data_IF_906512909261
#
_entry.id   IF_906512909261
#
_cell.length_a   1.000
_cell.length_b   1.000
_cell.length_c   1.000
_cell.angle_alpha   90.00
_cell.angle_beta   90.00
_cell.angle_gamma   90.00
#
_symmetry.space_group_name_H-M   'P 1'
#
loop_
_entity.id
_entity.type
_entity.pdbx_description
1 polymer ?
#
# COMPACT_ATOMS: atom_id res chain seq x y z
N UNK A 1 1.59 -22.54 -17.76
CA UNK A 1 2.42 -21.06 -17.76
C UNK A 1 1.58 -19.70 -17.52
N UNK A 2 1.25 -19.28 -18.82
CA UNK A 2 0.69 -18.36 -18.61
C UNK A 2 -0.84 -18.03 -18.26
N UNK A 3 -1.49 -19.14 -17.44
CA UNK A 3 -2.34 -18.42 -16.32
C UNK A 3 -1.84 -18.24 -15.19
N UNK A 4 -0.63 -18.68 -14.91
CA UNK A 4 0.19 -18.24 -13.45
C UNK A 4 0.43 -16.83 -13.95
N UNK A 5 1.19 -16.44 -14.56
CA UNK A 5 1.66 -15.25 -14.74
C UNK A 5 0.91 -14.33 -14.94
N UNK A 6 -0.43 -14.55 -15.51
CA UNK A 6 -1.62 -13.10 -15.20
C UNK A 6 -2.04 -13.48 -14.29
N UNK A 7 -2.38 -14.39 -13.74
CA UNK A 7 -3.17 -14.39 -12.35
C UNK A 7 -2.09 -13.69 -11.00
N UNK A 8 -0.54 -13.76 -10.87
CA UNK A 8 0.31 -13.14 -10.82
C UNK A 8 0.43 -11.70 -10.44
N UNK A 9 0.31 -11.02 -12.02
CA UNK A 9 0.04 -9.54 -12.84
C UNK A 9 -0.72 -9.28 -11.72
N UNK A 10 -2.43 -9.64 -11.89
CA UNK A 10 -3.53 -9.49 -11.48
C UNK A 10 -3.49 -9.14 -9.74
N UNK A 11 -2.55 -10.32 -9.22
CA UNK A 11 -2.47 -10.21 -7.50
C UNK A 11 -1.58 -9.18 -7.24
N UNK A 12 -0.42 -8.55 -8.06
CA UNK A 12 0.60 -7.97 -7.67
C UNK A 12 -0.38 -6.32 -7.61
N UNK A 13 -1.02 -6.23 -8.46
CA UNK A 13 -2.03 -5.03 -9.10
C UNK A 13 -2.81 -4.54 -7.95
N UNK A 14 -3.82 -5.71 -7.84
CA UNK A 14 -4.74 -5.78 -6.61
C UNK A 14 -3.88 -5.08 -5.32
N UNK A 15 -2.98 -5.62 -4.89
CA UNK A 15 -2.44 -5.39 -4.24
C UNK A 15 -1.72 -4.29 -3.61
N UNK A 16 -1.31 -3.64 -5.15
CA UNK A 16 -0.66 -1.93 -5.16
C UNK A 16 -1.78 -1.01 -5.10
N UNK A 17 -3.18 -1.30 -5.39
CA UNK A 17 -4.62 -0.61 -5.53
C UNK A 17 -5.15 -0.26 -4.15
N UNK A 18 -5.33 -1.44 -3.40
CA UNK A 18 -5.33 -1.68 -1.91
C UNK A 18 -4.83 -0.97 -1.47
N UNK A 19 -3.19 -0.81 -1.63
CA UNK A 19 -2.42 -0.25 -0.88
C UNK A 19 -2.49 1.93 -0.57
N UNK A 20 -2.43 1.95 -2.32
CA UNK A 20 -3.12 3.78 -2.58
C UNK A 20 -4.55 3.43 -1.92
N UNK A 21 -5.67 2.82 -2.04
CA UNK A 21 -6.78 3.08 -1.09
C UNK A 21 -6.39 3.26 0.06
N UNK A 22 -5.54 2.50 0.85
CA UNK A 22 -5.68 2.43 2.24
C UNK A 22 -4.63 3.64 2.63
N UNK A 23 -3.68 4.50 2.02
CA UNK A 23 -3.03 5.55 1.59
C UNK A 23 -4.35 7.11 1.61
N UNK A 24 -5.24 6.58 0.69
CA UNK A 24 -5.94 7.68 0.45
C UNK A 24 -6.93 7.90 1.73
N UNK A 25 -7.37 6.76 2.32
CA UNK A 25 -8.14 6.77 3.28
C UNK A 25 -7.16 7.37 4.67
N UNK A 26 -6.47 6.81 4.88
CA UNK A 26 -5.63 7.39 6.19
C UNK A 26 -5.18 9.14 5.77
N UNK A 27 -4.55 9.67 4.64
CA UNK A 27 -4.63 10.79 4.61
C UNK A 27 -6.23 11.29 4.61
N UNK A 28 -7.23 11.21 4.07
CA UNK A 28 -8.34 11.39 4.29
C UNK A 28 -9.26 11.76 5.71
N UNK A 29 -8.79 10.65 6.56
CA UNK A 29 -8.81 10.66 7.89
C UNK A 29 -8.14 11.39 8.86
N UNK A 30 -6.76 11.64 8.41
CA UNK A 30 -5.88 12.69 9.21
C UNK A 30 -6.43 13.95 9.02
N UNK A 31 -6.93 14.55 7.76
CA UNK A 31 -7.49 15.59 7.49
C UNK A 31 -8.81 15.87 7.97
N UNK A 32 -9.72 15.08 7.98
CA UNK A 32 -11.07 15.32 8.67
C UNK A 32 -10.72 15.22 10.21
N UNK A 33 -9.71 14.70 10.78
CA UNK A 33 -9.36 15.18 12.25
C UNK A 33 -8.48 15.89 12.64
N UNK A 34 -7.89 16.64 11.88
CA UNK A 34 -7.29 17.92 11.98
C UNK A 34 -8.01 19.28 12.11
N UNK A 35 -7.82 19.74 13.79
CA UNK A 35 -8.47 20.78 13.60
C UNK A 35 -7.53 21.97 13.37
N UNK A 36 -7.84 22.54 11.90
CA UNK A 36 -7.30 23.95 11.92
C UNK A 36 -6.74 24.84 13.17
N UNK A 37 -5.23 24.76 13.70
CA UNK A 37 -5.16 25.95 14.90
C UNK A 37 -4.93 27.31 14.47
N UNK A 38 -6.24 27.37 13.21
CA UNK A 38 -5.95 29.33 12.62
C UNK A 38 -6.14 30.11 13.82
N UNK A 39 -6.91 29.76 14.98
CA UNK A 39 -7.29 30.35 16.15
C UNK A 39 -5.88 31.04 16.99
N UNK A 40 -5.01 30.03 17.13
CA UNK A 40 -3.49 30.39 17.51
C UNK A 40 -2.68 30.50 16.58
N UNK A 41 -2.98 30.55 15.35
CA UNK A 41 -1.78 30.60 14.35
C UNK A 41 -1.28 32.52 13.80
N UNK A 42 -2.72 32.92 14.34
CA UNK A 42 -2.60 34.55 13.70
C UNK A 42 -1.54 35.21 14.71
N UNK A 43 -0.97 34.32 15.85
CA UNK A 43 0.33 34.78 16.65
C UNK A 43 1.07 34.68 16.35
N UNK A 44 1.71 33.91 15.74
CA UNK A 44 2.80 33.10 15.20
C UNK A 44 3.00 33.09 13.50
N UNK A 45 3.08 34.57 13.44
CA UNK A 45 3.30 34.36 11.66
C UNK A 45 4.65 33.92 11.26
N UNK A 46 5.58 33.22 12.28
CA UNK A 46 7.03 32.88 11.50
C UNK A 46 7.03 31.16 11.89
N UNK A 47 5.78 30.69 12.23
CA UNK A 47 5.97 29.45 12.48
C UNK A 47 5.07 28.48 11.35
N UNK A 48 4.03 28.92 10.55
CA UNK A 48 3.23 28.57 9.66
C UNK A 48 3.98 27.92 8.29
N UNK A 49 5.35 28.19 7.63
CA UNK A 49 6.02 27.51 6.56
C UNK A 49 6.63 26.33 7.46
N UNK A 50 7.34 25.85 8.03
CA UNK A 50 7.81 24.81 8.38
C UNK A 50 7.08 23.62 8.56
N UNK A 51 6.07 23.68 9.64
CA UNK A 51 5.01 22.94 9.94
C UNK A 51 4.24 21.82 9.48
N UNK A 52 4.13 22.24 8.35
CA UNK A 52 2.52 20.96 7.70
C UNK A 52 3.42 19.59 6.89
N UNK A 53 4.04 18.89 8.29
CA UNK A 53 4.68 17.69 8.20
C UNK A 53 3.35 16.46 7.67
N UNK A 54 2.87 16.85 6.41
CA UNK A 54 2.00 15.73 5.47
C UNK A 54 2.93 14.28 6.02
N UNK A 55 2.53 13.77 6.53
CA UNK A 55 3.48 12.60 7.00
C UNK A 55 4.60 12.06 6.01
N UNK A 56 5.92 12.20 6.86
CA UNK A 56 7.59 11.50 6.16
C UNK A 56 6.57 10.60 5.33
N UNK A 57 6.30 10.50 4.03
CA UNK A 57 6.35 9.39 2.99
C UNK A 57 7.15 9.42 2.55
N UNK A 58 8.21 7.88 3.06
CA UNK A 58 9.51 7.59 2.28
C UNK A 58 8.67 7.89 0.59
N UNK A 59 9.64 8.89 -0.34
CA UNK A 59 9.28 8.66 -1.44
C UNK A 59 10.16 7.62 -2.15
N UNK A 60 9.74 5.78 -2.28
CA UNK A 60 11.19 5.39 -2.69
C UNK A 60 11.30 6.11 -4.12
N UNK A 61 12.98 5.31 -4.45
CA UNK A 61 12.69 5.64 -6.08
C UNK A 61 12.44 4.61 -7.18
N UNK A 62 11.90 5.13 -8.02
CA UNK A 62 10.78 4.25 -8.95
C UNK A 62 11.20 2.91 -8.99
N UNK A 63 12.64 2.65 -8.64
CA UNK A 63 12.90 0.88 -8.72
C UNK A 63 12.81 0.11 -7.62
N UNK A 64 12.98 1.20 -6.51
CA UNK A 64 12.37 0.26 -5.15
C UNK A 64 11.05 0.17 -5.63
N UNK A 65 10.00 0.59 -6.27
CA UNK A 65 8.78 0.64 -6.01
C UNK A 65 8.80 -0.81 -6.94
N UNK A 66 9.42 -0.66 -8.32
CA UNK A 66 9.12 -1.75 -9.03
C UNK A 66 9.45 -3.35 -8.15
N UNK A 67 10.34 -2.96 -7.71
CA UNK A 67 10.80 -4.29 -6.60
C UNK A 67 9.68 -4.73 -5.91
N UNK A 68 9.20 -4.28 -5.76
CA UNK A 68 7.53 -4.12 -4.87
C UNK A 68 6.43 -4.91 -4.98
N UNK A 69 5.87 -4.29 -6.60
CA UNK A 69 5.82 -5.18 -7.68
C UNK A 69 6.07 -6.55 -8.12
N UNK A 70 7.31 -6.72 -8.71
CA UNK A 70 8.08 -7.72 -8.73
C UNK A 70 7.81 -9.17 -7.53
N UNK A 71 8.57 -8.66 -6.33
CA UNK A 71 7.77 -9.35 -4.82
C UNK A 71 6.94 -9.74 -4.70
N UNK A 72 5.68 -8.95 -5.33
CA UNK A 72 4.56 -9.44 -4.86
C UNK A 72 4.01 -10.62 -5.87
N UNK A 73 4.52 -10.27 -6.76
CA UNK A 73 4.12 -11.39 -8.17
C UNK A 73 5.05 -12.59 -7.65
N UNK A 74 6.58 -12.32 -6.80
CA UNK A 74 6.53 -13.63 -7.00
C UNK A 74 5.90 -14.85 -5.27
N UNK A 75 5.51 -13.80 -4.39
CA UNK A 75 4.86 -14.33 -3.47
C UNK A 75 4.04 -14.89 -3.57
N UNK A 76 3.08 -14.44 -4.87
CA UNK A 76 1.93 -15.14 -5.45
C UNK A 76 2.29 -16.29 -5.46
N UNK A 77 3.23 -16.43 -6.91
CA UNK A 77 3.78 -17.86 -7.39
C UNK A 77 4.42 -18.79 -6.37
N UNK A 78 5.36 -18.28 -5.32
CA UNK A 78 5.70 -19.16 -4.81
C UNK A 78 5.79 -19.83 -3.27
N UNK A 79 4.55 -18.90 -2.95
CA UNK A 79 4.04 -19.40 -1.28
C UNK A 79 2.52 -19.50 -1.55
N UNK A 80 2.15 -18.60 -2.15
CA UNK A 80 0.62 -18.70 -1.95
C UNK A 80 -0.36 -19.78 -2.96
N UNK A 81 0.16 -19.86 -4.51
CA UNK A 81 -0.02 -20.54 -5.24
C UNK A 81 0.60 -21.84 -4.68
N UNK A 82 1.09 -22.43 -4.25
CA UNK A 82 1.69 -23.68 -4.25
C UNK A 82 0.93 -23.94 -2.52
N UNK A 83 0.36 -23.08 -1.49
CA UNK A 83 -0.14 -23.50 -0.22
C UNK A 83 -1.41 -24.04 -0.69
N UNK A 84 -2.13 -22.80 -1.82
CA UNK A 84 -3.48 -23.24 -2.05
C UNK A 84 -3.59 -24.52 -2.86
N UNK A 85 -2.58 -24.89 -3.60
CA UNK A 85 -2.56 -26.10 -4.72
C UNK A 85 -3.01 -27.16 -3.27
N UNK A 86 -1.66 -27.13 -2.11
CA UNK A 86 -1.74 -28.43 -1.16
C UNK A 86 -2.93 -27.90 0.13
N UNK A 87 -3.67 -27.10 -0.02
CA UNK A 87 -5.05 -26.61 0.87
C UNK A 87 -5.88 -27.11 0.16
N UNK A 88 -6.39 -27.45 -1.29
CA UNK A 88 -6.90 -27.84 -2.62
C UNK A 88 -6.69 -29.52 -2.23
N UNK A 89 -6.14 -29.88 -2.13
CA UNK A 89 -5.21 -31.46 -2.14
C UNK A 89 -5.60 -32.07 -0.92
N UNK A 90 -5.81 -31.39 0.20
CA UNK A 90 -6.00 -31.79 1.24
C UNK A 90 -7.61 -32.09 1.44
N UNK A 91 -8.10 -30.76 1.23
CA UNK A 91 -9.79 -31.15 0.81
C UNK A 91 -10.60 -32.05 0.13
N UNK A 92 -9.81 -32.49 -0.96
CA UNK A 92 -10.09 -33.67 -1.74
C UNK A 92 -9.66 -35.02 -1.21
N UNK A 93 -8.92 -34.84 -0.03
CA UNK A 93 -8.87 -36.37 0.31
C UNK A 93 -9.55 -36.76 1.96
N UNK A 94 -10.88 -35.90 2.18
CA UNK A 94 -11.36 -35.97 3.14
C UNK A 94 -12.89 -36.38 2.63
#
# INVERSE_FOLDING_TARGET
MVKTIRNAILFAAVVHILYVIVQVVSGMLLTMRHVPKIVDAYSSKQALESQVSFGLTASPSGWLYALTFAGSAALYAFALQPLLRRWADRRNRL
#
